data_IF_649755451242
#
_entry.id   IF_649755451242
#
_cell.length_a   1.000
_cell.length_b   1.000
_cell.length_c   1.000
_cell.angle_alpha   90.00
_cell.angle_beta   90.00
_cell.angle_gamma   90.00
#
_symmetry.space_group_name_H-M   'P 1'
#
loop_
_entity.id
_entity.type
_entity.pdbx_description
1 polymer ?
#
# COMPACT_ATOMS: atom_id res chain seq x y z
N UNK A 1 11.19 -20.74 -11.93
CA UNK A 1 10.78 -19.33 -11.25
C UNK A 1 9.72 -19.40 -10.30
N UNK A 2 9.50 -19.95 -9.24
CA UNK A 2 8.54 -20.38 -8.58
C UNK A 2 6.95 -19.18 -8.42
N UNK A 3 6.00 -19.21 -8.71
CA UNK A 3 4.92 -18.68 -8.86
C UNK A 3 3.50 -18.47 -8.21
N UNK A 4 3.07 -17.71 -7.23
CA UNK A 4 2.42 -18.12 -5.98
C UNK A 4 0.93 -17.16 -6.52
N UNK A 5 -0.19 -17.91 -6.57
CA UNK A 5 -1.55 -17.37 -7.15
C UNK A 5 -2.43 -17.50 -5.56
N UNK A 6 -2.94 -16.18 -5.82
CA UNK A 6 -4.15 -16.26 -4.47
C UNK A 6 -5.13 -15.39 -5.29
N UNK A 7 -5.96 -15.74 -5.09
CA UNK A 7 -7.15 -15.57 -5.31
C UNK A 7 -8.30 -14.84 -3.98
N UNK A 8 -9.03 -13.95 -3.61
CA UNK A 8 -9.57 -13.28 -2.88
C UNK A 8 -11.31 -13.00 -3.38
N UNK A 9 -12.26 -13.43 -3.06
CA UNK A 9 -13.60 -12.72 -3.40
C UNK A 9 -14.00 -12.09 -2.28
N UNK A 10 -14.48 -10.59 -3.19
CA UNK A 10 -14.99 -9.13 -2.46
C UNK A 10 -16.59 -9.44 -3.10
N UNK A 11 -17.48 -9.34 -2.07
CA UNK A 11 -18.29 -8.63 -2.66
C UNK A 11 -18.87 -7.20 -2.91
N UNK A 12 -18.47 -6.71 -3.82
CA UNK A 12 -18.38 -5.13 -3.61
C UNK A 12 -18.27 -4.94 -5.34
N UNK A 13 -18.29 -3.68 -6.05
CA UNK A 13 -18.35 -2.94 -7.04
C UNK A 13 -16.99 -3.28 -7.75
N UNK A 14 -16.57 -3.94 -8.72
CA UNK A 14 -15.48 -3.07 -9.55
C UNK A 14 -14.30 -2.22 -8.94
N UNK A 15 -15.13 -0.68 -9.06
CA UNK A 15 -14.31 -0.18 -9.17
C UNK A 15 -13.88 0.55 -7.76
N UNK A 16 -14.75 0.03 -6.55
CA UNK A 16 -14.72 0.51 -5.62
C UNK A 16 -13.35 -0.50 -4.67
N UNK A 17 -13.23 -1.63 -5.36
CA UNK A 17 -12.11 -2.39 -5.18
C UNK A 17 -11.06 -2.13 -5.68
N UNK A 18 -10.97 -1.32 -6.70
CA UNK A 18 -9.77 -0.93 -7.73
C UNK A 18 -9.43 -0.17 -7.20
N UNK A 19 -9.70 1.54 -6.75
CA UNK A 19 -10.02 2.58 -5.75
C UNK A 19 -9.16 2.27 -4.52
N UNK A 20 -10.20 1.42 -3.95
CA UNK A 20 -9.16 1.16 -2.41
C UNK A 20 -8.15 0.29 -2.55
N UNK A 21 -7.54 -0.54 -3.49
CA UNK A 21 -6.46 -0.57 -3.59
C UNK A 21 -5.08 -0.20 -4.15
N UNK A 22 -5.80 1.08 -4.52
CA UNK A 22 -4.80 2.19 -5.21
C UNK A 22 -5.02 3.29 -3.96
N UNK A 23 -5.27 3.11 -2.78
CA UNK A 23 -5.71 4.29 -2.17
C UNK A 23 -4.85 4.28 -0.61
N UNK A 24 -3.56 5.27 -0.80
CA UNK A 24 -2.70 5.52 0.23
C UNK A 24 -3.35 5.91 1.80
N UNK A 25 -4.00 6.40 1.55
CA UNK A 25 -4.56 6.81 2.85
C UNK A 25 -5.36 5.55 3.73
N UNK A 26 -6.30 4.62 2.79
CA UNK A 26 -6.64 3.58 3.77
C UNK A 26 -5.23 2.47 3.65
N UNK A 27 -4.34 2.50 3.10
CA UNK A 27 -2.92 1.89 3.23
C UNK A 27 -2.32 1.82 4.16
N UNK A 28 -2.07 3.48 4.78
CA UNK A 28 -1.01 4.12 5.61
C UNK A 28 -2.42 3.79 7.23
N UNK A 29 -3.86 3.62 7.18
CA UNK A 29 -4.61 2.96 8.26
C UNK A 29 -4.41 1.39 8.39
N UNK A 30 -4.13 0.56 7.38
CA UNK A 30 -3.99 -0.62 7.46
C UNK A 30 -2.69 -0.95 8.81
N UNK A 31 -2.12 -0.07 8.22
CA UNK A 31 -0.96 -0.31 9.36
C UNK A 31 -0.60 0.65 10.30
N UNK A 32 -1.76 1.12 11.37
CA UNK A 32 -1.48 2.30 11.99
C UNK A 32 -0.89 1.93 13.13
N UNK A 33 -1.18 0.74 13.32
CA UNK A 33 -0.15 0.64 14.74
C UNK A 33 1.67 -0.32 14.20
N UNK A 34 1.57 0.37 13.31
CA UNK A 34 3.32 0.05 12.79
C UNK A 34 3.83 1.72 12.87
N UNK A 35 5.40 1.70 12.68
CA UNK A 35 5.86 2.79 12.45
C UNK A 35 6.34 3.23 10.77
N UNK A 36 5.40 2.31 10.23
CA UNK A 36 5.37 2.65 8.73
C UNK A 36 5.24 4.03 8.42
N UNK A 37 6.03 4.82 7.37
CA UNK A 37 6.00 6.14 6.98
C UNK A 37 5.97 6.24 5.73
N UNK A 38 5.40 7.40 5.00
CA UNK A 38 5.55 7.67 3.23
C UNK A 38 6.70 9.19 3.86
N UNK A 39 7.68 8.51 3.24
CA UNK A 39 9.24 9.44 2.97
C UNK A 39 9.59 10.20 2.10
N UNK A 40 9.29 10.00 0.78
CA UNK A 40 8.72 10.67 -0.72
C UNK A 40 8.09 10.52 -1.37
N UNK A 41 7.50 10.74 -2.53
CA UNK A 41 6.50 10.79 -3.85
C UNK A 41 5.21 11.15 -3.47
N UNK A 42 4.04 10.48 -3.57
CA UNK A 42 2.45 11.17 -3.38
C UNK A 42 2.47 10.21 -1.80
N UNK A 43 1.12 11.02 -1.23
CA UNK A 43 1.32 10.99 0.14
C UNK A 43 -0.36 10.59 0.56
N UNK A 44 -0.98 10.85 -0.17
CA UNK A 44 -2.45 10.45 0.11
C UNK A 44 -3.44 10.81 -1.16
N UNK A 45 -4.51 9.98 -1.06
CA UNK A 45 -5.47 9.54 -2.08
C UNK A 45 -5.59 8.50 -3.04
N UNK A 46 -5.74 8.46 -4.05
CA UNK A 46 -5.12 7.46 -5.10
C UNK A 46 -4.26 7.86 -5.75
N UNK A 47 -3.22 6.32 -5.58
CA UNK A 47 -2.02 7.00 -6.62
C UNK A 47 -2.58 6.40 -8.13
N UNK A 48 -1.85 7.25 -8.67
CA UNK A 48 -2.19 7.32 -10.34
C UNK A 48 -1.26 6.49 -11.03
N UNK A 49 -1.62 6.59 -12.61
CA UNK A 49 -0.90 5.88 -13.40
C UNK A 49 1.07 6.71 -13.18
N UNK A 50 2.17 5.91 -13.60
CA UNK A 50 3.43 6.01 -13.25
C UNK A 50 3.83 7.30 -11.92
N UNK A 51 3.01 7.23 -11.26
CA UNK A 51 3.03 7.74 -9.48
C UNK A 51 3.51 6.70 -8.45
N UNK A 52 4.75 6.97 -7.69
CA UNK A 52 5.47 6.19 -6.97
C UNK A 52 5.02 7.05 -5.82
N UNK A 53 5.18 6.04 -4.39
CA UNK A 53 5.46 6.52 -3.13
C UNK A 53 6.83 5.78 -2.51
N UNK A 54 7.44 5.94 -2.01
CA UNK A 54 8.42 5.21 -0.93
C UNK A 54 7.66 5.74 1.05
N UNK A 55 8.06 4.12 1.09
CA UNK A 55 7.68 3.70 2.27
C UNK A 55 8.94 3.80 3.48
N UNK A 56 9.40 3.55 4.25
CA UNK A 56 10.08 3.34 5.49
C UNK A 56 9.37 3.24 6.44
N UNK A 57 9.81 1.26 6.52
CA UNK A 57 9.25 0.87 7.99
C UNK A 57 10.34 0.03 8.56
N UNK A 58 10.01 -0.33 9.67
CA UNK A 58 11.09 -0.64 10.58
C UNK A 58 10.51 -2.21 10.72
N UNK A 59 11.94 -3.26 10.11
CA UNK A 59 11.98 -4.49 10.58
C UNK A 59 13.09 -4.85 11.26
N UNK A 60 13.10 -5.71 12.15
CA UNK A 60 14.01 -6.53 12.97
C UNK A 60 14.86 -5.35 13.61
N UNK A 61 14.67 -4.06 13.95
CA UNK A 61 14.79 -3.43 14.38
C UNK A 61 15.99 -2.39 13.42
N UNK A 62 16.00 -2.58 12.25
CA UNK A 62 15.99 -1.06 11.50
C UNK A 62 15.05 -0.70 10.39
N UNK A 63 15.76 0.34 10.50
CA UNK A 63 14.51 1.08 9.07
C UNK A 63 15.32 0.85 8.02
N UNK A 64 14.13 0.78 7.25
CA UNK A 64 14.39 0.20 5.84
C UNK A 64 13.49 0.88 4.98
N UNK A 65 14.06 1.37 3.58
CA UNK A 65 13.61 2.33 2.47
C UNK A 65 13.03 1.52 1.65
N UNK A 66 11.93 1.44 0.90
CA UNK A 66 11.44 1.49 0.07
C UNK A 66 10.47 1.55 -0.98
#
# INVERSE_FOLDING_TARGET
MTTIHLKTIINAEIKVVFNTARNLDYHKESFFFTKEKIIAGRSSGLIEEDESVTWQGKHFGFYLIY
#
